data_IF_180679228537
#
_entry.id   IF_180679228537
#
_cell.length_a   1.000
_cell.length_b   1.000
_cell.length_c   1.000
_cell.angle_alpha   90.00
_cell.angle_beta   90.00
_cell.angle_gamma   90.00
#
_symmetry.space_group_name_H-M   'P 1'
#
loop_
_entity.id
_entity.type
_entity.pdbx_description
1 polymer ?
#
# COMPACT_ATOMS: atom_id res chain seq x y z
N UNK A 1 -9.79 -36.58 -3.51
CA UNK A 1 -11.31 -36.44 -2.45
C UNK A 1 -10.54 -34.99 -1.97
N UNK A 2 -10.48 -34.00 -1.97
CA UNK A 2 -11.98 -32.82 -2.55
C UNK A 2 -11.27 -32.01 -3.28
N UNK A 3 -12.38 -31.57 -4.43
CA UNK A 3 -12.10 -30.36 -4.91
C UNK A 3 -12.49 -29.46 -4.71
N UNK A 4 -11.54 -28.38 -3.65
CA UNK A 4 -11.27 -27.22 -3.16
C UNK A 4 -11.74 -26.11 -4.69
N UNK A 5 -12.86 -26.46 -4.65
CA UNK A 5 -13.80 -25.06 -5.17
C UNK A 5 -14.25 -24.34 -4.41
N UNK A 6 -13.19 -23.09 -4.58
CA UNK A 6 -13.76 -21.99 -3.45
C UNK A 6 -14.71 -20.85 -4.55
N UNK A 7 -15.88 -21.28 -3.51
CA UNK A 7 -17.44 -20.86 -4.51
C UNK A 7 -17.84 -19.67 -4.10
N UNK A 8 -16.39 -18.70 -3.72
CA UNK A 8 -17.11 -17.50 -3.43
C UNK A 8 -16.05 -16.74 -4.62
N UNK A 9 -16.68 -15.56 -5.53
CA UNK A 9 -16.10 -15.52 -6.24
C UNK A 9 -15.57 -13.72 -5.73
N UNK A 10 -14.98 -12.33 -6.28
CA UNK A 10 -14.64 -11.73 -6.06
C UNK A 10 -14.44 -10.99 -4.33
N UNK A 11 -15.70 -10.03 -3.79
CA UNK A 11 -15.58 -9.63 -2.86
C UNK A 11 -15.98 -10.85 -1.36
N UNK A 12 -16.93 -11.67 -1.85
CA UNK A 12 -17.19 -13.32 -1.08
C UNK A 12 -16.18 -13.42 -0.18
N UNK A 13 -15.03 -13.48 -0.82
CA UNK A 13 -13.92 -14.17 -0.32
C UNK A 13 -13.15 -13.52 0.92
N UNK A 14 -13.36 -11.68 1.19
CA UNK A 14 -12.75 -11.21 2.08
C UNK A 14 -13.79 -11.54 2.91
N UNK A 15 -14.64 -12.12 3.26
CA UNK A 15 -15.01 -12.19 4.39
C UNK A 15 -14.66 -13.76 5.16
N UNK A 16 -13.78 -14.57 4.45
CA UNK A 16 -12.71 -15.14 4.67
C UNK A 16 -11.21 -15.05 5.61
N UNK A 17 -11.10 -13.25 5.11
CA UNK A 17 -10.36 -12.73 5.77
C UNK A 17 -10.47 -12.21 6.81
N UNK A 18 -11.93 -12.06 7.51
CA UNK A 18 -12.12 -11.29 8.79
C UNK A 18 -11.38 -12.00 9.97
N UNK A 19 -10.97 -10.82 10.69
CA UNK A 19 -10.39 -10.68 12.15
C UNK A 19 -8.75 -11.18 12.18
N UNK A 20 -8.49 -11.67 10.72
CA UNK A 20 -6.85 -11.83 10.54
C UNK A 20 -6.11 -10.30 10.18
N UNK A 21 -5.12 -10.68 9.99
CA UNK A 21 -4.09 -9.68 10.07
C UNK A 21 -3.71 -9.10 8.12
N UNK A 22 -4.26 -8.09 8.20
CA UNK A 22 -4.03 -7.79 6.78
C UNK A 22 -3.25 -6.64 6.01
N UNK A 23 -2.16 -6.67 5.37
CA UNK A 23 -1.71 -5.67 4.49
C UNK A 23 -2.46 -5.10 3.35
N UNK A 24 -2.53 -4.02 3.14
CA UNK A 24 -3.41 -3.01 2.51
C UNK A 24 -2.81 -1.99 1.69
N UNK A 25 -2.96 -2.23 -0.14
CA UNK A 25 -2.11 -1.34 -0.62
C UNK A 25 -3.21 0.03 -1.31
N UNK A 26 -3.01 1.29 -0.90
CA UNK A 26 -4.01 2.37 -0.94
C UNK A 26 -4.00 3.22 -2.41
N UNK A 27 -4.75 4.15 -2.90
CA UNK A 27 -4.32 4.74 -4.30
C UNK A 27 -3.13 5.66 -4.60
N UNK A 28 -3.24 6.00 -3.33
CA UNK A 28 -1.87 7.04 -2.67
C UNK A 28 -0.53 6.59 -2.44
N UNK A 29 -0.28 5.81 -3.26
CA UNK A 29 0.94 4.51 -2.34
C UNK A 29 1.00 4.04 -1.01
N UNK A 30 0.13 4.48 -0.14
CA UNK A 30 0.45 4.09 1.28
C UNK A 30 0.15 2.72 1.34
N UNK A 31 0.58 2.24 2.27
CA UNK A 31 0.72 0.81 3.03
C UNK A 31 -0.28 0.64 4.53
N UNK A 32 -0.86 0.39 4.41
CA UNK A 32 -1.49 -0.02 5.84
C UNK A 32 -1.77 -1.69 6.32
N UNK A 33 -1.55 -1.75 7.78
CA UNK A 33 -1.50 -3.28 8.10
C UNK A 33 -1.98 -3.11 9.15
N UNK A 34 -3.21 -3.66 9.00
CA UNK A 34 -4.05 -4.01 10.61
C UNK A 34 -5.05 -5.51 10.50
N UNK A 35 -5.84 -5.39 11.26
CA UNK A 35 -6.88 -6.48 11.64
C UNK A 35 -8.14 -6.34 10.98
N UNK A 36 -8.51 -6.97 9.66
CA UNK A 36 -9.93 -6.65 8.88
C UNK A 36 -10.92 -6.70 10.26
N UNK A 37 -12.20 -6.17 10.40
CA UNK A 37 -13.17 -6.17 10.92
C UNK A 37 -14.28 -6.76 9.95
N UNK A 38 -14.77 -5.56 9.23
CA UNK A 38 -15.55 -5.31 8.47
C UNK A 38 -15.46 -5.12 7.33
N UNK A 39 -16.39 -5.73 6.14
CA UNK A 39 -16.07 -5.67 4.56
C UNK A 39 -17.53 -5.20 4.12
N UNK A 40 -17.64 -5.03 2.88
CA UNK A 40 -18.61 -4.17 2.34
C UNK A 40 -18.47 -5.53 0.77
N UNK A 41 -19.80 -5.53 0.27
CA UNK A 41 -19.66 -6.00 -1.26
C UNK A 41 -18.64 -5.39 -1.86
N UNK A 42 -18.68 -4.15 -1.96
CA UNK A 42 -17.66 -3.00 -2.83
C UNK A 42 -16.42 -3.01 -2.31
N UNK A 43 -16.00 -3.86 -1.09
CA UNK A 43 -14.63 -3.88 -0.18
C UNK A 43 -14.56 -2.63 -0.08
N UNK A 44 -15.55 -1.58 0.63
CA UNK A 44 -15.19 -1.16 1.53
C UNK A 44 -15.07 -1.92 3.16
N UNK A 45 -13.69 -1.17 4.28
CA UNK A 45 -13.26 -1.91 4.53
C UNK A 45 -12.94 -1.24 6.21
N UNK A 46 -13.19 -1.93 7.48
CA UNK A 46 -12.78 -1.24 8.30
C UNK A 46 -11.75 -2.14 8.94
N UNK A 47 -10.33 -1.50 9.50
CA UNK A 47 -9.03 -2.13 10.18
C UNK A 47 -9.33 -1.29 11.47
N UNK A 48 -8.61 -2.59 12.48
CA UNK A 48 -8.37 -2.08 13.48
C UNK A 48 -6.72 -2.75 13.67
N UNK A 49 -6.35 -1.61 14.83
CA UNK A 49 -5.01 -1.65 15.18
C UNK A 49 -3.80 -1.28 14.14
N UNK A 50 -5.05 -0.20 13.37
CA UNK A 50 -4.28 -0.04 11.78
C UNK A 50 -2.48 0.64 11.97
N UNK A 51 -1.97 0.05 11.71
CA UNK A 51 -0.37 0.74 11.16
C UNK A 51 -0.50 1.39 10.06
N UNK A 52 0.22 2.54 9.53
CA UNK A 52 0.45 2.76 8.24
C UNK A 52 2.08 2.74 8.14
N UNK A 53 2.45 1.77 7.27
CA UNK A 53 4.10 1.27 6.92
C UNK A 53 4.56 2.06 5.83
N UNK A 54 5.70 2.89 5.71
CA UNK A 54 6.42 3.56 5.14
C UNK A 54 7.66 2.71 5.11
N UNK A 55 8.04 2.44 3.62
CA UNK A 55 9.66 1.67 3.29
C UNK A 55 10.06 2.42 2.39
N UNK A 56 11.19 2.78 2.65
CA UNK A 56 12.35 3.70 1.65
C UNK A 56 13.75 2.73 1.70
N UNK A 57 14.13 2.27 0.56
CA UNK A 57 14.98 1.42 0.70
C UNK A 57 15.42 0.10 1.67
N UNK A 58 15.82 0.18 2.35
CA UNK A 58 16.23 -1.07 3.16
C UNK A 58 15.15 -0.78 4.43
N UNK A 59 14.90 0.23 5.14
CA UNK A 59 14.66 0.93 6.06
C UNK A 59 13.01 0.94 5.87
N UNK A 60 12.05 0.82 6.95
CA UNK A 60 10.62 0.98 7.16
C UNK A 60 10.57 1.83 8.39
N UNK A 61 8.85 1.94 8.63
CA UNK A 61 8.61 2.85 9.84
C UNK A 61 7.12 2.92 9.82
N UNK A 62 6.92 2.52 11.16
CA UNK A 62 5.41 2.36 11.45
C UNK A 62 4.41 3.33 12.29
N UNK A 63 3.62 3.94 11.59
CA UNK A 63 2.80 4.88 12.04
C UNK A 63 1.35 4.33 12.90
N UNK A 64 1.22 4.46 14.12
CA UNK A 64 0.09 4.01 14.20
C UNK A 64 -1.13 4.82 13.93
N UNK A 65 -2.38 4.50 13.71
CA UNK A 65 -3.30 4.76 12.96
C UNK A 65 -4.87 4.86 14.01
N UNK A 66 -4.83 3.93 14.57
CA UNK A 66 -6.13 3.46 15.56
C UNK A 66 -6.95 2.33 14.68
N UNK A 67 -8.44 2.69 14.76
CA UNK A 67 -9.39 2.03 13.63
C UNK A 67 -9.21 2.84 12.73
N UNK A 68 -9.01 2.89 11.43
CA UNK A 68 -9.08 3.19 9.53
C UNK A 68 -10.36 2.71 8.92
N UNK A 69 -10.96 3.41 8.07
CA UNK A 69 -12.17 3.42 7.42
C UNK A 69 -11.42 3.23 6.14
N UNK A 70 -11.43 2.41 5.32
CA UNK A 70 -11.04 2.54 3.85
C UNK A 70 -11.78 2.40 2.84
N UNK A 71 -12.36 2.79 1.73
CA UNK A 71 -13.21 3.03 0.83
C UNK A 71 -12.57 2.06 -0.29
N UNK A 72 -13.91 1.44 -0.73
CA UNK A 72 -13.18 -0.05 -1.61
C UNK A 72 -12.88 0.53 -2.76
N UNK A 73 -13.18 1.70 -3.53
CA UNK A 73 -12.06 2.06 -5.22
C UNK A 73 -10.89 2.62 -4.73
N UNK A 74 -10.21 2.81 -3.21
CA UNK A 74 -8.66 3.44 -2.98
C UNK A 74 -8.11 1.99 -2.56
N UNK A 75 -8.66 1.01 -2.81
CA UNK A 75 -8.03 -0.42 -2.62
C UNK A 75 -7.45 -1.02 -3.97
N UNK A 76 -6.68 -0.97 -3.68
CA UNK A 76 -5.79 -1.39 -5.24
C UNK A 76 -5.25 -3.06 -4.91
N UNK A 77 -4.71 -3.38 -3.96
CA UNK A 77 -4.67 -4.98 -3.42
C UNK A 77 -4.61 -4.99 -1.52
N UNK A 78 -4.99 -6.42 -1.65
CA UNK A 78 -4.91 -6.75 -0.12
C UNK A 78 -4.29 -8.43 0.30
N UNK A 79 -4.10 -8.34 1.32
CA UNK A 79 -3.28 -9.74 1.57
C UNK A 79 -3.04 -10.37 2.99
N UNK A 80 -3.07 -11.14 3.61
CA UNK A 80 -2.68 -11.67 4.79
C UNK A 80 -1.37 -11.80 5.12
N UNK A 81 -0.72 -11.42 6.03
CA UNK A 81 0.77 -11.19 6.43
C UNK A 81 0.59 -12.21 7.06
N UNK A 82 1.93 -12.82 7.11
CA UNK A 82 2.50 -14.12 7.63
C UNK A 82 3.42 -13.51 8.32
N UNK A 83 2.96 -13.54 9.55
CA UNK A 83 4.66 -13.23 10.81
C UNK A 83 5.81 -13.89 10.24
N UNK A 84 6.15 -14.92 10.29
CA UNK A 84 6.87 -15.87 10.13
C UNK A 84 7.85 -15.22 9.37
N UNK A 85 7.09 -15.08 7.74
CA UNK A 85 7.73 -14.40 6.73
C UNK A 85 8.34 -12.80 6.79
N UNK A 86 7.30 -12.23 7.63
CA UNK A 86 7.65 -10.52 7.75
C UNK A 86 9.01 -10.82 9.12
N UNK A 87 9.17 -11.56 10.08
CA UNK A 87 10.24 -11.78 11.15
C UNK A 87 11.60 -11.97 10.34
N UNK A 88 11.71 -12.30 8.89
CA UNK A 88 12.95 -13.12 8.23
C UNK A 88 13.09 -12.15 6.91
N UNK A 89 12.47 -11.05 7.14
CA UNK A 89 12.57 -9.63 5.97
C UNK A 89 13.95 -9.36 6.49
N UNK A 90 15.12 -9.21 5.36
CA UNK A 90 16.53 -7.95 5.75
C UNK A 90 15.90 -6.52 5.93
N UNK A 91 14.76 -6.06 6.60
CA UNK A 91 14.21 -4.92 6.35
C UNK A 91 14.76 -3.91 8.20
N UNK A 92 15.51 -2.92 7.87
CA UNK A 92 15.78 -2.24 9.30
C UNK A 92 14.61 -1.34 10.09
N UNK A 93 13.79 -1.69 10.88
CA UNK A 93 12.89 -0.53 11.42
C UNK A 93 13.54 0.72 12.33
N UNK A 94 13.13 1.77 11.81
CA UNK A 94 13.31 2.83 11.76
C UNK A 94 12.71 3.62 12.62
N UNK A 95 12.78 5.16 13.42
CA UNK A 95 12.14 5.90 14.15
C UNK A 95 11.13 6.97 12.92
N UNK A 96 9.48 7.22 13.70
CA UNK A 96 8.16 7.71 12.26
C UNK A 96 9.52 8.88 12.12
N UNK A 97 10.04 9.99 12.73
CA UNK A 97 11.09 11.11 11.71
C UNK A 97 11.52 10.36 11.13
N UNK A 98 12.33 10.01 11.35
CA UNK A 98 14.00 9.28 10.77
C UNK A 98 13.20 8.71 9.12
N UNK A 99 12.02 8.24 9.21
CA UNK A 99 10.64 7.25 7.64
C UNK A 99 10.30 8.35 7.08
N UNK A 100 10.02 9.72 7.55
CA UNK A 100 9.27 10.51 7.10
C UNK A 100 10.46 11.16 6.61
N UNK A 101 11.45 11.28 7.11
CA UNK A 101 12.59 12.08 6.74
C UNK A 101 13.26 11.77 5.29
N UNK A 102 13.61 10.35 5.11
CA UNK A 102 13.94 9.76 4.43
C UNK A 102 13.00 9.51 3.42
N UNK A 103 11.74 9.47 3.04
CA UNK A 103 10.95 9.52 2.38
C UNK A 103 10.46 10.84 1.40
N UNK A 104 11.01 11.82 2.35
CA UNK A 104 10.84 13.59 1.69
C UNK A 104 11.99 13.20 0.58
N UNK A 105 13.37 12.75 1.20
CA UNK A 105 14.46 12.88 0.38
C UNK A 105 14.54 12.15 -0.88
N UNK A 106 13.72 10.80 -0.75
CA UNK A 106 13.45 9.81 -2.00
C UNK A 106 12.23 11.02 -3.04
N UNK A 107 11.02 11.34 -2.47
CA UNK A 107 10.16 11.98 -2.99
C UNK A 107 11.02 13.22 -3.84
N UNK A 108 11.46 14.01 -3.14
CA UNK A 108 12.56 14.80 -3.93
C UNK A 108 13.30 14.18 -5.18
N UNK A 109 14.08 13.79 -4.82
CA UNK A 109 14.75 12.66 -5.76
C UNK A 109 13.96 12.36 -7.17
N UNK A 110 12.71 11.70 -6.76
CA UNK A 110 12.18 11.48 -7.88
C UNK A 110 11.37 12.03 -8.66
N UNK A 111 11.66 13.11 -8.48
CA UNK A 111 10.35 14.55 -8.65
C UNK A 111 11.76 15.39 -9.53
N UNK A 112 12.79 15.30 -9.13
CA UNK A 112 13.91 16.12 -10.00
C UNK A 112 14.19 15.14 -10.97
N UNK A 113 14.36 14.22 -10.65
CA UNK A 113 14.43 13.04 -11.97
C UNK A 113 13.72 13.06 -12.88
N UNK A 114 11.97 13.16 -12.34
CA UNK A 114 11.24 12.73 -13.34
C UNK A 114 10.72 14.32 -13.99
N UNK A 115 11.39 15.59 -13.67
CA UNK A 115 11.24 16.78 -14.38
C UNK A 115 12.62 16.54 -15.45
N UNK A 116 13.72 16.06 -15.06
CA UNK A 116 14.78 15.90 -16.42
C UNK A 116 14.12 15.26 -16.98
N UNK A 117 14.04 13.48 -17.08
CA UNK A 117 13.31 13.24 -18.10
C UNK A 117 12.13 13.38 -18.62
N UNK A 118 11.31 13.85 -18.29
CA UNK A 118 10.31 14.90 -19.04
C UNK A 118 11.10 15.84 -19.90
N UNK A 119 11.88 16.61 -19.22
CA UNK A 119 12.43 17.70 -20.24
C UNK A 119 13.08 17.36 -21.45
N UNK A 120 13.79 16.11 -21.16
CA UNK A 120 14.49 15.48 -22.32
C UNK A 120 13.92 15.25 -23.37
N UNK A 121 12.63 14.34 -22.75
CA UNK A 121 11.69 13.80 -23.71
C UNK A 121 10.63 14.68 -24.75
N UNK A 122 10.27 16.08 -23.92
CA UNK A 122 9.72 16.63 -24.72
C UNK A 122 10.55 17.47 -25.84
N UNK A 123 11.62 17.61 -25.65
CA UNK A 123 12.87 17.85 -26.41
C UNK A 123 13.31 16.69 -27.71
N UNK A 124 12.66 15.75 -27.17
CA UNK A 124 12.54 14.68 -28.81
C UNK A 124 11.35 14.88 -29.69
N UNK A 125 10.28 15.56 -29.18
CA UNK A 125 9.17 16.03 -29.68
C UNK A 125 8.07 14.28 -28.89
N UNK A 126 8.51 13.84 -27.85
CA UNK A 126 7.47 13.24 -27.09
C UNK A 126 6.82 13.69 -25.92
N UNK A 127 5.31 13.42 -25.85
CA UNK A 127 4.85 14.67 -24.99
C UNK A 127 4.29 13.59 -23.83
N UNK A 128 4.79 13.08 -22.88
CA UNK A 128 4.32 12.69 -21.44
C UNK A 128 3.23 13.26 -21.31
N UNK A 129 1.54 12.45 -21.59
CA UNK A 129 0.42 12.22 -21.21
C UNK A 129 0.87 11.83 -19.84
N UNK A 130 1.46 12.19 -18.65
CA UNK A 130 1.24 11.53 -17.60
C UNK A 130 -0.15 11.84 -16.90
N UNK A 131 -1.41 11.11 -17.55
CA UNK A 131 -2.76 11.12 -16.54
C UNK A 131 -2.50 10.33 -15.69
N UNK A 132 -0.83 10.09 -14.88
CA UNK A 132 -0.86 9.54 -12.95
C UNK A 132 -1.24 10.87 -12.69
N UNK A 133 -2.35 11.23 -12.45
CA UNK A 133 -3.31 11.98 -11.18
C UNK A 133 -1.80 11.50 -9.86
N UNK A 134 -2.15 12.59 -8.72
CA UNK A 134 -1.62 12.08 -7.72
C UNK A 134 -2.67 11.24 -7.01
N UNK A 135 -3.29 10.98 -7.52
CA UNK A 135 -4.03 9.66 -6.82
C UNK A 135 -3.62 8.17 -7.70
N UNK A 136 -2.89 7.97 -8.55
CA UNK A 136 -2.42 6.54 -9.20
C UNK A 136 -0.55 6.70 -8.96
N UNK A 137 -0.17 6.28 -7.57
CA UNK A 137 0.84 6.27 -7.45
C UNK A 137 1.59 4.79 -7.19
N UNK A 138 1.61 4.13 -7.78
CA UNK A 138 1.62 2.60 -7.67
C UNK A 138 2.57 1.87 -8.56
#
# INVERSE_FOLDING_TARGET
>A
MANNLNPLAGTAHLLDELDKKLMVLLRDGRTLIGYLRCVDQFANLVLHKTIERIHVGKEYGDIPRGIFIVRGENVVLLGEIDKEKEDSLPLTEVSVDDILDAQRREQDAKIEQQKLLSKALKERGLNMLADLGHDDMF
#
